data_IF_061964218618
#
_entry.id   IF_061964218618
#
_cell.length_a   1.000
_cell.length_b   1.000
_cell.length_c   1.000
_cell.angle_alpha   90.00
_cell.angle_beta   90.00
_cell.angle_gamma   90.00
#
_symmetry.space_group_name_H-M   'P 1'
#
loop_
_entity.id
_entity.type
_entity.pdbx_description
1 polymer ?
#
# COMPACT_ATOMS: atom_id res chain seq x y z
N UNK A 1 -6.02 -29.25 -8.15
CA UNK A 1 -5.83 -27.36 -8.29
C UNK A 1 -4.49 -27.45 -9.37
N UNK A 2 -5.01 -27.32 -10.38
CA UNK A 2 -3.30 -26.69 -11.06
C UNK A 2 -2.98 -25.42 -10.63
N UNK A 3 -2.03 -24.78 -11.64
CA UNK A 3 -1.00 -23.45 -11.49
C UNK A 3 -1.94 -22.29 -11.69
N UNK A 4 -3.12 -22.22 -12.87
CA UNK A 4 -3.82 -21.66 -12.92
C UNK A 4 -5.06 -21.50 -12.16
N UNK A 5 -5.38 -22.97 -11.59
CA UNK A 5 -6.38 -22.64 -10.35
C UNK A 5 -5.91 -21.59 -8.97
N UNK A 6 -4.72 -21.96 -8.54
CA UNK A 6 -4.21 -21.68 -7.31
C UNK A 6 -3.33 -20.29 -7.89
N UNK A 7 -3.12 -19.76 -8.74
CA UNK A 7 -2.57 -18.62 -9.15
C UNK A 7 -3.89 -17.63 -9.23
N UNK A 8 -5.22 -18.14 -9.67
CA UNK A 8 -6.66 -17.43 -9.50
C UNK A 8 -6.98 -17.49 -8.25
N UNK A 9 -6.90 -17.78 -7.35
CA UNK A 9 -7.14 -17.74 -5.71
C UNK A 9 -6.42 -16.65 -5.22
N UNK A 10 -4.67 -16.67 -5.51
CA UNK A 10 -4.22 -15.64 -5.03
C UNK A 10 -5.32 -13.87 -5.65
N UNK A 11 -5.19 -13.89 -6.77
CA UNK A 11 -5.43 -12.57 -7.74
C UNK A 11 -7.10 -12.14 -6.98
N UNK A 12 -8.00 -13.58 -6.45
CA UNK A 12 -9.35 -13.32 -5.56
C UNK A 12 -8.49 -12.36 -4.10
N UNK A 13 -7.64 -12.54 -4.05
CA UNK A 13 -7.80 -12.09 -2.39
C UNK A 13 -7.38 -10.06 -2.49
N UNK A 14 -7.21 -9.92 -3.85
CA UNK A 14 -7.01 -8.46 -4.07
C UNK A 14 -8.29 -7.76 -4.04
N UNK A 15 -8.11 -6.82 -3.27
CA UNK A 15 -9.91 -5.55 -3.12
C UNK A 15 -9.93 -5.64 -4.89
N UNK A 16 -11.36 -5.83 -4.49
CA UNK A 16 -12.63 -5.38 -5.82
C UNK A 16 -12.56 -6.64 -6.88
N UNK A 17 -11.25 -7.77 -6.93
CA UNK A 17 -11.11 -8.75 -7.96
C UNK A 17 -11.76 -10.11 -7.85
N UNK A 18 -13.51 -10.25 -8.33
CA UNK A 18 -13.75 -11.45 -8.20
C UNK A 18 -12.63 -12.57 -9.35
N UNK A 19 -13.47 -13.74 -8.80
CA UNK A 19 -13.24 -15.23 -9.79
C UNK A 19 -13.24 -14.66 -11.70
N UNK A 20 -14.05 -14.59 -12.02
CA UNK A 20 -13.48 -13.84 -13.49
C UNK A 20 -12.25 -12.74 -14.13
N UNK A 21 -12.23 -12.33 -13.19
CA UNK A 21 -11.40 -11.24 -13.31
C UNK A 21 -9.37 -11.18 -12.92
N UNK A 22 -9.76 -12.44 -11.96
CA UNK A 22 -8.82 -13.40 -11.32
C UNK A 22 -8.22 -14.14 -12.54
N UNK A 23 -9.10 -14.65 -13.15
CA UNK A 23 -8.52 -15.69 -14.48
C UNK A 23 -8.15 -14.87 -15.41
N UNK A 24 -9.11 -13.71 -16.18
CA UNK A 24 -8.19 -12.79 -16.70
C UNK A 24 -7.07 -12.57 -16.44
N UNK A 25 -6.60 -12.29 -15.17
CA UNK A 25 -5.09 -12.16 -14.85
C UNK A 25 -4.09 -13.26 -14.87
N UNK A 26 -4.63 -14.26 -14.84
CA UNK A 26 -3.41 -15.37 -15.17
C UNK A 26 -3.42 -15.49 -16.17
N UNK A 27 -4.61 -15.41 -17.14
CA UNK A 27 -4.58 -16.07 -18.73
C UNK A 27 -3.42 -14.82 -19.44
N UNK A 28 -3.46 -13.17 -19.03
CA UNK A 28 -2.93 -12.30 -19.33
C UNK A 28 -1.43 -12.79 -19.13
N UNK A 29 -0.81 -13.05 -17.64
CA UNK A 29 0.49 -13.63 -17.27
C UNK A 29 0.95 -14.28 -18.26
N UNK A 30 0.26 -15.63 -18.55
CA UNK A 30 0.29 -16.86 -19.82
C UNK A 30 0.78 -16.28 -20.97
N UNK A 31 0.19 -15.12 -21.38
CA UNK A 31 -0.16 -14.74 -22.68
C UNK A 31 1.65 -13.26 -22.86
N UNK A 32 2.17 -13.30 -21.45
CA UNK A 32 3.36 -12.27 -21.86
C UNK A 32 4.97 -13.04 -21.72
N UNK A 33 5.86 -12.98 -22.18
CA UNK A 33 6.83 -13.32 -21.86
C UNK A 33 7.81 -13.39 -20.47
N UNK A 34 8.47 -14.50 -20.60
CA UNK A 34 9.26 -14.51 -19.15
C UNK A 34 9.84 -13.32 -18.45
N UNK A 35 10.19 -12.55 -19.49
CA UNK A 35 11.18 -11.23 -18.59
C UNK A 35 9.98 -10.75 -17.97
N UNK A 36 8.69 -10.35 -18.36
CA UNK A 36 7.77 -9.27 -17.72
C UNK A 36 7.12 -10.12 -16.62
N UNK A 37 7.22 -11.18 -16.55
CA UNK A 37 6.55 -12.06 -15.28
C UNK A 37 7.72 -12.77 -14.22
N UNK A 38 8.59 -13.15 -14.83
CA UNK A 38 9.85 -12.51 -14.02
C UNK A 38 10.38 -11.42 -13.00
N UNK A 39 10.57 -10.53 -13.65
CA UNK A 39 10.76 -9.80 -13.26
C UNK A 39 9.50 -8.92 -12.28
N UNK A 40 7.86 -9.12 -12.63
CA UNK A 40 6.87 -8.96 -11.81
C UNK A 40 7.16 -9.80 -10.24
N UNK A 41 7.41 -11.22 -10.58
CA UNK A 41 7.48 -11.94 -9.55
C UNK A 41 8.72 -10.95 -8.39
N UNK A 42 9.49 -11.16 -8.90
CA UNK A 42 11.00 -10.13 -8.11
C UNK A 42 10.62 -9.08 -7.17
N UNK A 43 10.10 -8.57 -7.92
CA UNK A 43 9.16 -6.96 -7.17
C UNK A 43 8.59 -6.95 -6.37
N UNK A 44 7.33 -8.24 -6.52
CA UNK A 44 6.30 -8.54 -5.59
C UNK A 44 7.38 -9.09 -4.42
N UNK A 45 8.32 -9.97 -4.85
CA UNK A 45 8.91 -10.64 -3.55
C UNK A 45 9.72 -10.25 -2.43
N UNK A 46 10.23 -8.73 -3.59
CA UNK A 46 11.27 -7.74 -3.11
C UNK A 46 10.31 -6.49 -2.30
N UNK A 47 9.04 -6.21 -2.66
CA UNK A 47 8.16 -4.97 -2.08
C UNK A 47 8.25 -5.25 -0.35
N UNK A 48 8.08 -6.15 0.62
CA UNK A 48 8.24 -5.67 1.97
C UNK A 48 9.52 -5.83 2.29
N UNK A 49 10.49 -6.07 1.58
CA UNK A 49 11.95 -5.47 1.98
C UNK A 49 12.32 -3.65 2.06
N UNK A 50 11.83 -3.39 1.14
CA UNK A 50 12.02 -2.07 0.87
C UNK A 50 11.33 -0.94 0.67
N UNK A 51 9.93 -1.68 2.19
CA UNK A 51 9.10 -0.62 2.33
C UNK A 51 8.88 -0.86 3.87
N UNK A 52 9.10 0.20 4.27
CA UNK A 52 8.52 0.17 5.91
C UNK A 52 7.62 1.12 5.88
N UNK A 53 7.26 1.12 6.82
CA UNK A 53 5.70 1.78 7.68
C UNK A 53 6.65 3.19 8.35
N UNK A 54 6.02 4.72 8.27
CA UNK A 54 6.49 5.50 9.24
C UNK A 54 5.68 5.24 10.80
N UNK A 55 6.51 5.42 11.59
CA UNK A 55 6.57 5.56 12.78
C UNK A 55 5.71 6.38 13.37
N UNK A 56 5.55 7.81 12.68
CA UNK A 56 4.95 8.82 13.16
C UNK A 56 3.29 8.81 11.80
N UNK A 57 3.67 9.03 11.28
CA UNK A 57 2.19 8.86 10.57
C UNK A 57 1.51 8.10 9.99
N UNK A 58 2.38 6.98 10.03
CA UNK A 58 1.90 5.74 9.33
C UNK A 58 1.48 4.89 8.29
N UNK A 59 2.43 5.94 7.15
CA UNK A 59 2.03 5.66 6.07
C UNK A 59 3.53 4.76 5.48
N UNK A 60 3.35 4.04 4.15
CA UNK A 60 3.94 3.41 3.74
C UNK A 60 5.05 4.07 2.98
N UNK A 61 6.47 3.50 3.25
CA UNK A 61 7.02 4.77 2.08
C UNK A 61 8.66 3.49 2.15
N UNK A 62 9.23 3.91 0.27
CA UNK A 62 10.40 3.55 0.30
C UNK A 62 11.85 3.57 1.30
N UNK A 63 11.73 3.27 2.46
CA UNK A 63 12.81 3.38 3.53
C UNK A 63 14.16 1.99 3.06
N UNK A 64 15.45 2.15 3.62
CA UNK A 64 16.61 1.07 3.50
C UNK A 64 17.08 1.42 4.76
N UNK A 65 16.69 0.22 5.65
CA UNK A 65 17.30 -0.28 7.12
C UNK A 65 16.93 0.20 8.43
N UNK A 66 17.35 -0.27 9.49
CA UNK A 66 16.89 0.25 10.36
C UNK A 66 16.56 1.81 10.54
N UNK A 67 17.77 2.61 10.50
CA UNK A 67 17.73 3.68 10.70
C UNK A 67 16.65 4.80 9.71
N UNK A 68 15.62 3.69 9.01
CA UNK A 68 14.14 5.08 8.55
C UNK A 68 13.47 4.22 8.81
N UNK A 69 13.17 4.57 10.03
CA UNK A 69 11.55 4.37 10.61
C UNK A 69 10.59 5.67 10.49
N UNK A 70 11.14 7.09 10.06
CA UNK A 70 10.55 7.75 10.14
C UNK A 70 10.52 8.43 8.32
N UNK A 71 9.54 8.61 7.97
CA UNK A 71 9.33 9.31 6.34
C UNK A 71 9.91 10.07 5.91
N UNK A 72 10.36 10.61 4.60
CA UNK A 72 10.37 11.96 3.93
C UNK A 72 10.08 13.15 4.71
N UNK A 73 8.55 13.17 4.57
CA UNK A 73 7.63 14.05 4.85
C UNK A 73 7.82 14.58 6.79
N UNK A 74 7.57 13.61 7.30
CA UNK A 74 7.51 13.57 8.81
C UNK A 74 9.13 14.57 9.26
N UNK A 75 10.31 14.09 8.78
CA UNK A 75 11.39 14.06 9.28
C UNK A 75 12.19 15.76 8.30
N UNK A 76 11.22 15.95 7.15
CA UNK A 76 11.68 17.31 6.53
C UNK A 76 11.70 18.59 7.41
N UNK A 77 12.87 19.29 7.07
CA UNK A 77 12.31 20.79 8.03
C UNK A 77 11.33 21.53 7.35
N UNK A 78 11.27 21.01 6.13
CA UNK A 78 9.90 22.28 5.70
C UNK A 78 8.55 21.71 6.14
N UNK A 79 8.59 21.02 6.50
CA UNK A 79 7.16 20.03 6.70
C UNK A 79 6.80 21.06 7.72
N UNK A 80 5.21 21.84 7.75
CA UNK A 80 4.44 22.76 8.28
C UNK A 80 4.25 21.86 9.60
N UNK A 81 4.65 21.54 10.83
CA UNK A 81 4.48 20.70 11.98
C UNK A 81 3.41 20.94 12.72
N UNK A 82 2.49 22.26 12.82
CA UNK A 82 1.42 22.49 12.91
C UNK A 82 0.62 22.09 12.17
N UNK A 83 0.29 21.79 11.18
CA UNK A 83 -0.99 21.33 10.36
C UNK A 83 -0.95 19.72 10.36
N UNK A 84 -1.61 19.21 10.99
CA UNK A 84 -2.60 17.55 10.42
C UNK A 84 -3.18 17.47 9.49
N UNK A 85 -3.45 16.24 8.78
CA UNK A 85 -4.21 15.88 8.29
C UNK A 85 -4.29 14.74 8.09
N UNK A 86 -5.63 14.26 8.53
CA UNK A 86 -6.10 12.54 8.63
C UNK A 86 -6.34 12.22 7.65
N UNK A 87 -5.92 10.72 7.42
CA UNK A 87 -6.07 10.64 5.79
C UNK A 87 -6.80 8.68 6.37
N UNK A 88 -7.76 8.38 5.50
CA UNK A 88 -7.55 6.72 5.40
C UNK A 88 -6.53 5.52 4.85
N UNK A 89 -6.50 6.24 4.05
CA UNK A 89 -5.24 5.20 3.33
C UNK A 89 -4.67 6.40 2.43
N UNK A 90 -2.91 5.31 2.52
CA UNK A 90 -2.22 5.90 1.77
C UNK A 90 -1.94 5.88 0.29
N UNK A 91 -2.85 5.71 -0.28
CA UNK A 91 -3.51 5.95 -1.70
C UNK A 91 -3.79 7.50 -2.13
N UNK A 92 -4.94 7.93 -0.35
CA UNK A 92 -5.28 9.18 -0.37
C UNK A 92 -4.15 10.25 -0.38
N UNK A 93 -3.22 9.92 0.83
CA UNK A 93 -1.94 10.94 1.06
C UNK A 93 -0.71 11.00 -0.64
N UNK A 94 -1.17 10.32 -1.37
CA UNK A 94 -0.40 10.42 -2.73
C UNK A 94 -1.23 11.42 -3.55
N UNK A 95 -2.50 11.32 -3.07
CA UNK A 95 -3.14 12.08 -4.25
C UNK A 95 -3.19 13.27 -3.63
N UNK A 96 -2.76 13.62 -2.15
CA UNK A 96 -2.72 15.27 -1.69
C UNK A 96 -1.29 15.67 -2.20
N UNK A 97 0.13 15.00 -1.81
CA UNK A 97 1.09 15.10 -2.24
C UNK A 97 1.25 15.80 -3.47
N UNK A 98 0.70 14.40 -4.78
CA UNK A 98 1.07 14.92 -6.08
C UNK A 98 0.16 16.39 -6.43
N UNK A 99 -0.75 16.59 -5.42
CA UNK A 99 -0.99 18.21 -5.62
C UNK A 99 -0.41 19.37 -5.74
N UNK A 100 0.63 19.00 -4.47
CA UNK A 100 1.57 20.05 -4.04
C UNK A 100 0.43 21.34 -3.39
N UNK A 101 -0.19 21.23 -2.96
CA UNK A 101 -0.88 22.17 -2.47
C UNK A 101 -0.70 22.32 -0.39
N UNK A 102 -0.60 20.74 -0.17
CA UNK A 102 -0.09 20.63 1.32
C UNK A 102 0.93 20.34 1.57
N UNK A 103 1.60 21.19 2.66
CA UNK A 103 2.91 21.21 3.81
C UNK A 103 2.88 20.49 4.28
N UNK A 104 2.15 20.54 5.12
CA UNK A 104 1.65 19.68 6.59
C UNK A 104 1.82 18.44 6.94
N UNK A 105 1.60 18.02 8.34
CA UNK A 105 1.96 16.34 8.58
C UNK A 105 1.12 15.68 8.05
N UNK A 106 0.88 14.57 8.12
CA UNK A 106 0.21 13.36 7.96
C UNK A 106 -0.64 12.33 8.78
N UNK A 107 -1.39 11.99 8.82
CA UNK A 107 -1.83 10.67 9.88
C UNK A 107 -2.95 9.66 9.30
N UNK A 108 -2.40 8.51 9.07
CA UNK A 108 -2.69 7.48 7.58
C UNK A 108 -3.49 6.59 8.91
N UNK A 109 -4.54 6.37 8.96
CA UNK A 109 -5.57 5.67 9.73
C UNK A 109 -5.41 4.26 9.62
N UNK A 110 -5.43 3.94 8.43
CA UNK A 110 -5.26 2.80 7.76
C UNK A 110 -6.59 1.98 7.50
N UNK A 111 -7.98 3.05 8.03
CA UNK A 111 -9.09 1.96 7.53
C UNK A 111 -10.16 3.05 8.37
N UNK A 112 -11.32 2.66 8.24
CA UNK A 112 -12.79 3.80 8.45
C UNK A 112 -13.58 2.86 9.33
N UNK A 113 -13.73 3.11 10.91
CA UNK A 113 -14.70 2.28 11.97
C UNK A 113 -15.90 2.24 11.56
N UNK A 114 -16.66 1.60 11.47
CA UNK A 114 -18.49 2.05 10.98
C UNK A 114 -19.09 1.87 12.67
N UNK A 115 -20.37 2.61 12.93
CA UNK A 115 -20.75 2.83 14.52
C UNK A 115 -20.79 1.81 14.95
N UNK A 116 -21.17 0.45 13.92
CA UNK A 116 -21.37 -0.76 14.73
C UNK A 116 -20.24 -1.69 14.91
N UNK A 117 -18.76 -1.30 14.55
CA UNK A 117 -17.83 -2.23 14.64
C UNK A 117 -17.41 -2.32 16.06
N UNK A 118 -16.92 -4.10 16.57
CA UNK A 118 -16.71 -4.35 17.55
C UNK A 118 -15.20 -4.70 17.71
N UNK A 119 -14.98 -4.54 16.60
CA UNK A 119 -13.12 -4.66 16.72
C UNK A 119 -12.54 -3.56 16.14
N UNK A 120 -12.90 -2.02 16.87
CA UNK A 120 -12.10 -0.90 16.50
C UNK A 120 -10.75 -0.85 15.94
N UNK A 121 -9.69 -1.55 16.85
CA UNK A 121 -8.40 -1.44 17.27
C UNK A 121 -7.82 -2.21 15.79
N UNK A 122 -8.58 -3.14 15.18
CA UNK A 122 -7.99 -3.87 13.77
C UNK A 122 -8.03 -3.37 12.53
N UNK A 123 -8.71 -2.10 12.90
CA UNK A 123 -9.25 -1.22 11.62
C UNK A 123 -8.41 -0.01 11.42
N UNK A 124 -8.31 0.69 11.79
CA UNK A 124 -7.14 2.01 12.63
C UNK A 124 -6.37 1.88 13.61
N UNK A 125 -5.41 2.86 13.02
CA UNK A 125 -4.25 3.14 13.73
C UNK A 125 -3.74 4.11 15.16
#
# INVERSE_FOLDING_TARGET
MDSIDKLTEFFKEFPGIGERQARRFVYFLMSRNGDFTGNLAKLITELKKEISQCKDCYRYFAGKGIQDSVCDICRSVTTDKSLLMVLEKDSDLESVKKSRVYAGKYFVLGGLVPIVEKTTNTRVR
#
